data_IF_442923481151
#
_entry.id   IF_442923481151
#
_cell.length_a   1.000
_cell.length_b   1.000
_cell.length_c   1.000
_cell.angle_alpha   90.00
_cell.angle_beta   90.00
_cell.angle_gamma   90.00
#
_symmetry.space_group_name_H-M   'P 1'
#
loop_
_entity.id
_entity.type
_entity.pdbx_description
1 polymer ?
#
# COMPACT_ATOMS: atom_id res chain seq x y z
N UNK A 1 22.63 -27.78 0.68
CA UNK A 1 22.24 -26.16 0.36
C UNK A 1 20.76 -25.79 0.46
N UNK A 2 20.13 -25.46 1.66
CA UNK A 2 18.95 -25.05 1.30
C UNK A 2 18.19 -24.31 0.52
N UNK A 3 17.38 -24.78 -0.52
CA UNK A 3 16.52 -24.07 -1.44
C UNK A 3 16.06 -22.72 -0.96
N UNK A 4 16.59 -21.28 -1.14
CA UNK A 4 16.26 -20.01 -0.41
C UNK A 4 14.73 -20.18 -1.06
N UNK A 5 13.57 -19.97 -0.33
CA UNK A 5 12.14 -19.80 -0.60
C UNK A 5 11.71 -18.50 -0.96
N UNK A 6 11.01 -18.65 -2.29
CA UNK A 6 10.63 -17.15 -3.01
C UNK A 6 9.44 -16.32 -2.29
N UNK A 7 8.83 -17.13 -1.79
CA UNK A 7 7.66 -16.86 -0.77
C UNK A 7 7.87 -15.49 -0.26
N UNK A 8 6.70 -14.66 -0.32
CA UNK A 8 6.41 -13.40 0.72
C UNK A 8 4.55 -13.53 0.77
N UNK A 9 4.72 -13.41 2.30
CA UNK A 9 3.38 -13.27 2.82
C UNK A 9 2.61 -12.26 2.25
N UNK A 10 3.02 -11.01 1.73
CA UNK A 10 2.14 -9.83 1.24
C UNK A 10 1.45 -10.27 0.17
N UNK A 11 1.50 -10.34 -0.50
CA UNK A 11 0.83 -11.12 -1.83
C UNK A 11 -0.57 -11.58 -0.76
N UNK A 12 -0.48 -12.26 -0.12
CA UNK A 12 -2.14 -12.74 0.91
C UNK A 12 -2.43 -12.24 1.60
N UNK A 13 -1.64 -11.04 2.21
CA UNK A 13 -2.27 -10.21 3.61
C UNK A 13 -2.33 -8.92 2.93
N UNK A 14 -1.73 -8.48 2.37
CA UNK A 14 -1.54 -6.52 2.23
C UNK A 14 -1.57 -6.49 0.56
N UNK A 15 -2.82 -5.15 0.79
CA UNK A 15 -2.87 -4.38 -0.39
C UNK A 15 -2.32 -3.48 -0.42
N UNK A 16 -1.50 -2.60 -1.30
CA UNK A 16 -0.71 -1.17 -1.11
C UNK A 16 -0.99 -0.75 -2.13
N UNK A 17 -1.29 0.62 -2.73
CA UNK A 17 -1.45 1.56 -3.91
C UNK A 17 -0.21 2.45 -3.82
N UNK A 18 -0.43 3.13 -5.64
CA UNK A 18 0.36 4.35 -5.46
C UNK A 18 -0.42 5.50 -5.37
N UNK A 19 0.30 6.66 -4.88
CA UNK A 19 -0.38 8.18 -5.38
C UNK A 19 -1.72 8.52 -6.06
N UNK A 20 -1.68 7.71 -7.10
CA UNK A 20 -2.57 7.74 -8.06
C UNK A 20 -3.56 5.75 -8.18
N UNK A 21 -3.44 5.84 -7.26
CA UNK A 21 -4.59 4.71 -7.16
C UNK A 21 -3.85 3.28 -7.50
N UNK A 22 -3.02 3.13 -8.18
CA UNK A 22 -2.42 1.78 -8.63
C UNK A 22 -1.72 1.06 -7.69
N UNK A 23 -2.23 -0.50 -7.78
CA UNK A 23 -2.32 -1.06 -7.18
C UNK A 23 -0.66 -1.96 -7.13
N UNK A 24 -0.65 -2.24 -6.09
CA UNK A 24 0.84 -2.94 -5.51
C UNK A 24 0.92 -4.29 -4.68
N UNK A 25 1.51 -5.00 -4.68
CA UNK A 25 1.76 -6.04 -3.82
C UNK A 25 2.34 -5.60 -2.31
N UNK A 26 3.37 -4.74 -2.20
CA UNK A 26 3.92 -3.89 -1.47
C UNK A 26 4.45 -2.99 -2.26
N UNK A 27 4.92 -1.59 -0.97
CA UNK A 27 5.83 -0.43 -0.82
C UNK A 27 6.99 -0.67 -1.59
N UNK A 28 8.09 -1.90 -2.12
CA UNK A 28 8.94 -2.11 -2.57
C UNK A 28 8.78 -2.72 -3.78
N UNK A 29 7.24 -3.39 -4.23
CA UNK A 29 7.34 -3.13 -5.45
C UNK A 29 8.02 -2.55 -7.03
N UNK A 30 8.25 -3.34 -7.64
CA UNK A 30 8.46 -2.63 -9.04
C UNK A 30 7.10 -2.28 -9.55
N UNK A 31 7.13 -1.52 -10.52
CA UNK A 31 6.13 -1.18 -11.46
C UNK A 31 6.48 -1.81 -12.74
N UNK A 32 6.22 -3.04 -12.85
CA UNK A 32 5.90 -3.52 -14.04
C UNK A 32 4.91 -3.54 -15.28
N UNK A 33 5.19 -2.95 -16.26
CA UNK A 33 4.22 -1.91 -17.34
C UNK A 33 3.19 -2.68 -17.26
N UNK A 34 1.92 -2.41 -17.14
CA UNK A 34 0.62 -2.76 -17.15
C UNK A 34 0.42 -3.58 -16.53
N UNK A 35 -1.24 -3.62 -16.43
CA UNK A 35 -2.10 -4.67 -15.84
C UNK A 35 -2.47 -4.15 -14.51
N UNK A 36 -2.14 -3.37 -14.09
CA UNK A 36 -2.17 -3.44 -12.50
C UNK A 36 -3.89 -2.34 -12.33
N UNK A 37 -5.10 -3.26 -11.24
CA UNK A 37 -5.79 -2.75 -10.83
C UNK A 37 -5.49 -1.10 -10.57
N UNK A 38 -6.48 -0.37 -10.19
CA UNK A 38 -7.29 0.71 -9.64
C UNK A 38 -7.88 1.18 -8.76
N UNK A 39 -7.27 1.35 -7.19
CA UNK A 39 -8.44 1.79 -6.15
C UNK A 39 -9.46 2.34 -6.68
N UNK A 40 -9.43 3.25 -7.19
CA UNK A 40 -10.25 4.84 -7.85
C UNK A 40 -11.21 4.24 -8.74
N UNK A 41 -10.48 2.94 -8.95
CA UNK A 41 -11.74 2.72 -10.55
C UNK A 41 -12.80 1.33 -10.11
N UNK A 42 -11.86 0.25 -9.38
CA UNK A 42 -12.10 -0.85 -9.30
C UNK A 42 -12.39 -1.07 -7.58
N UNK A 43 -13.29 -2.37 -7.86
CA UNK A 43 -13.59 -3.05 -6.51
C UNK A 43 -12.50 -3.79 -5.74
N UNK A 44 -12.24 -3.56 -4.35
CA UNK A 44 -11.23 -4.23 -3.06
C UNK A 44 -10.74 -5.42 -3.87
N UNK A 45 -12.20 -6.41 -3.47
CA UNK A 45 -12.60 -7.66 -4.01
C UNK A 45 -11.96 -8.36 -5.54
N UNK A 46 -12.39 -7.69 -6.38
CA UNK A 46 -12.02 -7.87 -7.91
C UNK A 46 -10.58 -7.53 -8.31
N UNK A 47 -9.62 -5.91 -7.63
CA UNK A 47 -8.52 -5.76 -7.78
C UNK A 47 -7.80 -6.98 -6.80
N UNK A 48 -8.20 -7.31 -5.38
CA UNK A 48 -7.19 -8.22 -5.49
C UNK A 48 -7.02 -9.83 -5.53
N UNK A 49 -7.96 -10.22 -6.18
CA UNK A 49 -8.17 -11.50 -7.02
C UNK A 49 -7.74 -11.38 -8.56
N UNK A 50 -7.39 -9.92 -8.99
CA UNK A 50 -6.54 -9.19 -10.33
C UNK A 50 -5.60 -10.67 -11.25
N UNK A 51 -5.42 -10.88 -12.22
CA UNK A 51 -4.49 -11.30 -12.80
C UNK A 51 -2.89 -11.14 -12.21
N UNK A 52 -2.98 -9.87 -11.75
CA UNK A 52 -1.68 -9.23 -11.19
C UNK A 52 -1.38 -9.95 -10.04
N UNK A 53 -2.26 -9.90 -9.44
CA UNK A 53 -1.89 -10.89 -7.73
C UNK A 53 -2.22 -12.01 -7.88
N UNK A 54 -3.33 -12.55 -8.98
CA UNK A 54 -2.94 -14.26 -9.33
C UNK A 54 -1.93 -14.77 -9.61
N UNK A 55 -0.85 -14.32 -10.81
CA UNK A 55 0.37 -14.31 -11.53
C UNK A 55 1.16 -14.28 -10.17
N UNK A 56 1.37 -13.47 -9.25
CA UNK A 56 2.35 -13.02 -8.14
C UNK A 56 2.35 -14.55 -7.23
N UNK A 57 1.12 -14.73 -6.80
CA UNK A 57 0.87 -15.87 -5.72
C UNK A 57 1.31 -17.31 -6.74
N UNK A 58 0.93 -17.79 -7.83
CA UNK A 58 0.88 -18.53 -8.28
C UNK A 58 2.69 -18.79 -8.55
N UNK A 59 3.28 -17.98 -9.21
CA UNK A 59 5.02 -17.84 -9.10
C UNK A 59 5.60 -18.00 -8.58
N UNK A 60 5.19 -17.84 -7.31
CA UNK A 60 5.72 -17.84 -5.51
C UNK A 60 5.90 -19.14 -5.22
N UNK A 61 4.72 -20.04 -5.32
CA UNK A 61 4.57 -20.99 -5.09
C UNK A 61 5.07 -21.99 -5.98
N UNK A 62 4.99 -21.76 -7.28
CA UNK A 62 6.25 -21.98 -7.91
C UNK A 62 7.67 -22.46 -7.92
N UNK A 63 8.15 -21.64 -6.77
CA UNK A 63 9.34 -21.28 -6.46
C UNK A 63 10.21 -20.19 -7.37
N UNK A 64 9.43 -19.85 -8.32
CA UNK A 64 10.34 -18.25 -9.04
C UNK A 64 10.30 -17.23 -8.26
N UNK A 65 11.01 -16.00 -9.08
CA UNK A 65 11.03 -14.94 -8.50
C UNK A 65 10.47 -13.95 -9.49
N UNK A 66 9.08 -13.27 -9.38
CA UNK A 66 8.15 -12.35 -9.70
C UNK A 66 8.98 -11.22 -10.05
N UNK A 67 8.92 -10.26 -11.05
CA UNK A 67 10.09 -9.44 -11.29
C UNK A 67 9.07 -8.01 -10.79
N UNK A 68 8.10 -8.18 -10.37
CA UNK A 68 7.61 -7.35 -9.07
C UNK A 68 8.92 -7.01 -8.05
N UNK A 69 9.14 -8.51 -7.83
CA UNK A 69 9.95 -8.58 -6.42
C UNK A 69 11.20 -8.49 -6.41
N UNK A 70 11.64 -8.07 -7.54
CA UNK A 70 13.23 -7.84 -7.94
C UNK A 70 14.40 -7.31 -6.57
N UNK A 71 13.56 -6.18 -6.14
CA UNK A 71 14.21 -5.50 -4.87
C UNK A 71 14.46 -6.06 -4.02
N UNK A 72 13.50 -7.24 -3.88
CA UNK A 72 14.40 -8.28 -2.25
C UNK A 72 15.06 -9.32 -2.96
N UNK A 73 14.69 -9.60 -4.38
CA UNK A 73 16.06 -10.53 -4.54
C UNK A 73 17.17 -10.41 -4.46
N UNK A 74 17.38 -9.15 -5.39
CA UNK A 74 18.55 -8.15 -5.60
C UNK A 74 19.48 -7.71 -4.13
N UNK A 75 18.63 -7.42 -2.90
CA UNK A 75 19.33 -7.09 -1.69
C UNK A 75 19.41 -8.66 -1.65
N UNK A 76 18.98 -9.95 -1.38
CA UNK A 76 18.95 -11.34 -0.76
C UNK A 76 20.44 -11.31 -1.75
N UNK A 77 20.66 -11.51 -3.03
CA UNK A 77 21.44 -12.18 -3.47
C UNK A 77 22.84 -11.50 -3.18
N UNK A 78 23.25 -10.11 -2.11
CA UNK A 78 23.69 -9.40 -1.85
C UNK A 78 24.29 -9.79 -0.23
N UNK A 79 23.61 -10.66 0.29
CA UNK A 79 23.46 -11.37 1.67
C UNK A 79 22.96 -10.34 2.28
N UNK A 80 22.07 -9.12 2.41
CA UNK A 80 21.18 -8.57 2.88
C UNK A 80 19.68 -8.71 3.01
N UNK A 81 19.24 -8.58 4.38
CA UNK A 81 17.75 -8.99 4.68
C UNK A 81 16.68 -8.04 3.94
N UNK A 82 15.80 -8.32 2.91
CA UNK A 82 14.75 -8.33 2.41
C UNK A 82 13.71 -7.59 2.98
N UNK A 83 12.34 -6.73 2.57
CA UNK A 83 11.27 -6.71 3.27
C UNK A 83 10.57 -8.02 3.44
N UNK A 84 10.74 -8.60 1.94
CA UNK A 84 9.92 -10.30 2.38
C UNK A 84 10.30 -11.32 3.53
N UNK A 85 11.81 -11.23 3.84
CA UNK A 85 11.69 -11.92 4.57
C UNK A 85 11.48 -11.52 5.78
N UNK A 86 11.52 -9.77 6.50
CA UNK A 86 11.33 -9.45 7.39
C UNK A 86 9.44 -9.34 8.01
N UNK A 87 8.91 -9.36 6.51
CA UNK A 87 7.56 -9.15 6.39
C UNK A 87 7.09 -10.86 6.57
N UNK A 88 7.61 -11.99 6.06
CA UNK A 88 6.97 -13.44 6.86
C UNK A 88 7.67 -14.11 7.69
N UNK A 89 8.44 -13.57 8.54
CA UNK A 89 8.88 -13.65 9.89
C UNK A 89 8.32 -12.79 10.98
N UNK A 90 7.86 -11.58 10.73
CA UNK A 90 6.97 -10.89 11.37
C UNK A 90 5.49 -11.17 11.60
N UNK A 91 4.97 -12.08 9.94
CA UNK A 91 3.29 -12.54 9.74
C UNK A 91 3.65 -13.85 9.80
N UNK A 92 4.14 -14.65 10.40
CA UNK A 92 4.54 -16.35 10.79
C UNK A 92 3.65 -16.80 11.07
N UNK A 93 3.16 -16.32 12.39
CA UNK A 93 2.07 -16.94 13.18
C UNK A 93 0.59 -16.96 12.23
N UNK A 94 0.29 -15.94 11.25
CA UNK A 94 -0.67 -15.74 10.60
C UNK A 94 -0.53 -16.88 9.59
N UNK A 95 0.17 -16.38 8.73
CA UNK A 95 0.73 -16.98 7.53
C UNK A 95 1.82 -17.99 6.91
N UNK A 96 2.11 -19.31 7.14
CA UNK A 96 3.06 -19.93 6.34
C UNK A 96 2.72 -20.01 5.01
N UNK A 97 4.02 -20.54 4.53
CA UNK A 97 3.84 -20.59 2.58
C UNK A 97 2.94 -21.89 2.83
N UNK A 98 3.35 -22.98 3.71
CA UNK A 98 2.34 -24.15 3.57
C UNK A 98 0.74 -23.50 3.15
N UNK A 99 0.14 -23.01 4.87
CA UNK A 99 -0.56 -22.30 4.55
C UNK A 99 -1.46 -21.46 3.63
N UNK A 100 -0.78 -20.32 2.82
CA UNK A 100 -0.82 -19.60 1.69
C UNK A 100 -0.99 -20.71 0.70
N UNK A 101 -0.35 -21.86 0.38
CA UNK A 101 -0.57 -22.74 -0.33
C UNK A 101 -2.03 -23.56 -0.52
N UNK A 102 -2.45 -23.99 0.92
CA UNK A 102 -3.67 -24.37 0.78
C UNK A 102 -5.10 -23.26 0.76
N UNK A 103 -4.32 -22.57 0.95
CA UNK A 103 -5.57 -21.17 0.51
C UNK A 103 -6.19 -20.58 -0.47
N UNK A 104 -4.90 -21.05 -1.32
CA UNK A 104 -4.49 -20.83 -3.21
C UNK A 104 -5.13 -21.66 -3.82
N UNK A 105 -6.56 -20.97 -5.18
CA UNK A 105 -6.70 -21.97 -5.82
C UNK A 105 -5.99 -22.42 -6.89
N UNK A 106 -6.26 -22.89 -8.02
CA UNK A 106 -5.36 -23.32 -9.23
C UNK A 106 -4.98 -21.99 -9.37
N UNK A 107 -5.95 -21.16 -9.84
CA UNK A 107 -6.03 -19.88 -10.96
C UNK A 107 -5.08 -19.12 -9.85
N UNK A 108 -5.09 -19.09 -8.51
CA UNK A 108 -4.10 -17.84 -7.92
C UNK A 108 -4.98 -17.47 -7.37
N UNK A 109 -6.27 -16.95 -7.43
CA UNK A 109 -6.96 -16.61 -6.53
C UNK A 109 -7.38 -17.07 -4.61
N UNK A 110 -8.06 -16.49 -4.33
CA UNK A 110 -8.24 -16.63 -2.38
C UNK A 110 -9.66 -16.07 -2.29
N UNK A 111 -9.94 -16.35 -1.13
CA UNK A 111 -11.57 -16.35 -0.88
C UNK A 111 -10.95 -14.93 1.00
N UNK A 112 -9.78 -15.23 1.10
CA UNK A 112 -9.82 -14.02 2.01
C UNK A 112 -8.89 -13.01 1.52
N UNK A 113 -9.77 -11.85 2.55
CA UNK A 113 -9.96 -10.20 2.17
C UNK A 113 -8.68 -9.99 2.41
N UNK A 114 -7.78 -8.97 2.17
CA UNK A 114 -6.75 -8.28 2.45
C UNK A 114 -7.01 -8.05 4.40
N UNK A 115 -5.96 -7.80 4.64
CA UNK A 115 -6.08 -7.57 6.12
C UNK A 115 -5.11 -6.26 6.98
N UNK A 116 -4.23 -6.51 5.75
CA UNK A 116 -3.10 -4.89 5.88
C UNK A 116 -3.21 -3.83 4.63
N UNK A 117 -3.50 -3.12 5.21
CA UNK A 117 -3.60 -1.86 3.95
C UNK A 117 -2.44 -0.84 4.08
N UNK A 118 -1.27 -0.37 2.80
CA UNK A 118 -0.22 0.56 2.99
C UNK A 118 -0.74 0.94 1.49
N UNK A 119 -1.39 2.81 2.06
CA UNK A 119 -2.33 2.93 1.40
C UNK A 119 -1.90 4.68 1.14
N UNK A 120 -2.06 4.98 0.33
CA UNK A 120 -1.90 6.60 -0.19
C UNK A 120 -3.14 7.11 -0.26
N UNK A 121 -3.29 7.91 0.24
CA UNK A 121 -4.57 8.82 0.40
C UNK A 121 -4.50 9.89 -0.52
N UNK A 122 -4.04 9.71 -1.39
CA UNK A 122 -3.68 10.70 -2.78
C UNK A 122 -2.43 11.47 -2.60
N UNK A 123 -2.29 12.39 -2.93
CA UNK A 123 -1.03 13.15 -3.42
C UNK A 123 -1.27 15.00 -2.51
N UNK A 124 -1.98 15.31 -2.03
CA UNK A 124 -2.61 16.55 -1.81
C UNK A 124 -1.29 16.28 -0.56
N UNK A 125 -0.59 17.40 -0.13
CA UNK A 125 0.73 17.58 0.30
C UNK A 125 0.77 18.81 0.45
N UNK A 126 1.91 19.43 1.71
CA UNK A 126 2.06 20.68 2.16
C UNK A 126 3.58 21.36 2.19
N UNK A 127 4.37 19.95 2.13
CA UNK A 127 5.79 20.81 1.16
C UNK A 127 5.85 19.55 0.19
N UNK A 128 7.34 20.46 -0.70
CA UNK A 128 7.85 20.04 -1.71
C UNK A 128 9.18 19.23 -1.49
N UNK A 129 9.23 18.21 -1.17
CA UNK A 129 10.71 17.73 -0.54
C UNK A 129 11.74 17.24 -1.91
N UNK A 130 12.74 17.74 -1.56
CA UNK A 130 13.27 17.91 -3.13
C UNK A 130 13.66 16.34 -3.42
N UNK A 131 13.59 15.37 -2.33
CA UNK A 131 13.89 14.01 -2.44
C UNK A 131 12.55 12.90 -3.14
N UNK A 132 11.45 13.17 -2.52
CA UNK A 132 9.88 12.97 -3.47
C UNK A 132 9.74 13.30 -4.96
N UNK A 133 9.22 12.31 -5.83
CA UNK A 133 9.17 12.28 -6.86
C UNK A 133 7.79 13.16 -7.13
N UNK A 134 7.99 14.10 -8.06
CA UNK A 134 6.96 15.65 -8.33
C UNK A 134 5.52 15.53 -8.33
N UNK A 135 5.14 14.22 -8.69
CA UNK A 135 3.76 13.45 -8.47
C UNK A 135 3.08 12.97 -7.38
N UNK A 136 4.20 13.16 -6.21
CA UNK A 136 3.55 12.33 -4.96
C UNK A 136 2.87 14.00 -4.23
N UNK A 137 3.27 15.08 -4.59
CA UNK A 137 2.75 16.48 -3.48
C UNK A 137 2.37 17.30 -4.95
N UNK A 138 1.13 17.45 -4.12
CA UNK A 138 0.43 18.77 -5.05
C UNK A 138 0.98 20.11 -4.84
N UNK A 139 2.18 20.26 -4.32
CA UNK A 139 2.84 21.54 -3.78
C UNK A 139 3.68 21.59 -4.62
N UNK A 140 4.34 20.78 -5.86
CA UNK A 140 5.22 20.61 -7.40
C UNK A 140 4.49 21.37 -8.11
N UNK A 141 2.81 21.86 -8.28
CA UNK A 141 2.10 22.21 -9.23
C UNK A 141 2.45 24.14 -9.01
N UNK A 142 2.92 24.31 -7.96
CA UNK A 142 3.54 25.61 -8.11
C UNK A 142 4.83 26.06 -8.84
N UNK A 143 5.33 25.21 -8.75
CA UNK A 143 6.71 24.97 -9.70
C UNK A 143 6.67 24.11 -11.20
N UNK A 144 5.44 23.93 -11.57
CA UNK A 144 5.22 23.24 -12.71
C UNK A 144 6.22 24.02 -13.99
N UNK A 145 5.87 25.11 -14.13
CA UNK A 145 6.81 25.78 -15.18
C UNK A 145 8.66 25.31 -15.10
N UNK A 146 8.37 25.18 -14.18
CA UNK A 146 10.69 25.07 -13.82
C UNK A 146 10.45 23.16 -14.36
N UNK A 147 9.66 22.95 -13.97
CA UNK A 147 9.50 21.68 -14.14
C UNK A 147 9.72 21.34 -15.47
N UNK A 148 8.78 22.13 -16.42
CA UNK A 148 8.61 22.11 -17.62
C UNK A 148 9.97 22.61 -18.76
N UNK A 149 10.45 23.32 -17.92
CA UNK A 149 11.55 24.59 -18.51
C UNK A 149 12.74 23.96 -19.64
N UNK A 150 13.26 22.76 -19.45
CA UNK A 150 14.44 22.50 -20.55
C UNK A 150 13.68 21.58 -21.58
N UNK A 151 14.26 21.32 -22.37
CA UNK A 151 14.04 20.23 -23.56
C UNK A 151 14.04 19.00 -23.14
N UNK A 152 14.72 18.99 -22.08
CA UNK A 152 15.28 17.00 -21.27
C UNK A 152 14.31 17.24 -20.06
N UNK A 153 13.46 17.91 -20.37
CA UNK A 153 12.66 17.58 -18.31
C UNK A 153 11.45 16.66 -18.81
N UNK A 154 11.66 16.11 -18.35
CA UNK A 154 10.09 15.05 -17.90
C UNK A 154 8.89 15.88 -17.33
N UNK A 155 7.91 16.23 -18.30
CA UNK A 155 6.27 16.48 -18.13
C UNK A 155 5.79 15.73 -17.12
N UNK A 156 5.76 16.33 -15.50
CA UNK A 156 5.00 15.64 -14.32
C UNK A 156 3.67 16.36 -14.31
N UNK A 157 2.84 15.25 -15.30
CA UNK A 157 1.60 15.67 -14.80
C UNK A 157 1.03 15.24 -13.21
N UNK A 158 1.18 16.52 -12.44
CA UNK A 158 0.80 16.28 -11.08
C UNK A 158 -0.88 16.32 -10.88
N UNK A 159 -1.65 15.33 -10.84
CA UNK A 159 -2.70 15.51 -11.31
C UNK A 159 -3.61 14.89 -9.68
N UNK A 160 -4.54 15.61 -9.14
CA UNK A 160 -5.34 15.21 -7.91
C UNK A 160 -5.84 13.41 -8.07
N UNK A 161 -5.51 12.51 -7.18
CA UNK A 161 -5.53 11.37 -7.30
C UNK A 161 -6.41 10.83 -6.27
N UNK A 162 -7.06 10.18 -6.58
CA UNK A 162 -8.32 9.18 -6.61
C UNK A 162 -8.62 9.05 -4.66
N UNK A 163 -8.81 10.64 -4.39
CA UNK A 163 -9.06 11.01 -3.23
C UNK A 163 -10.78 10.93 -2.75
N UNK A 164 -11.87 10.61 -3.46
CA UNK A 164 -13.35 10.13 -3.48
C UNK A 164 -13.26 9.58 -2.15
N UNK A 165 -13.90 9.90 -1.05
CA UNK A 165 -14.07 9.72 -0.16
C UNK A 165 -15.28 8.15 0.06
N UNK A 166 -16.06 7.90 -1.53
CA UNK A 166 -17.10 6.74 -1.98
C UNK A 166 -16.49 6.61 -2.77
N UNK A 167 -15.28 6.15 -2.85
CA UNK A 167 -14.04 5.03 -4.16
C UNK A 167 -14.64 4.10 -3.33
N UNK A 168 -14.28 2.80 -4.33
CA UNK A 168 -14.33 1.52 -3.94
C UNK A 168 -13.47 1.58 -2.73
N UNK A 169 -12.27 2.02 -2.42
CA UNK A 169 -10.97 1.08 -1.88
C UNK A 169 -11.64 2.03 -0.14
N UNK A 170 -12.32 2.92 -0.26
CA UNK A 170 -13.03 3.49 1.24
C UNK A 170 -14.17 2.71 1.57
N UNK A 171 -15.38 2.37 0.58
CA UNK A 171 -16.34 1.68 1.14
C UNK A 171 -16.01 0.57 1.64
N UNK A 172 -14.60 -0.66 1.17
CA UNK A 172 -14.10 -1.55 1.76
C UNK A 172 -13.55 -1.28 3.27
N UNK A 173 -12.95 -0.07 3.07
CA UNK A 173 -12.44 0.32 4.52
C UNK A 173 -14.03 0.26 5.35
N UNK A 174 -15.15 1.05 4.98
CA UNK A 174 -16.15 1.11 6.04
C UNK A 174 -17.04 -0.31 6.24
N UNK A 175 -17.21 -0.75 5.54
CA UNK A 175 -17.57 -2.57 5.35
C UNK A 175 -16.89 -3.08 6.53
N UNK A 176 -15.28 -3.06 6.02
CA UNK A 176 -14.43 -4.34 6.79
C UNK A 176 -13.55 -3.70 7.62
N UNK A 177 -13.92 -2.49 8.32
CA UNK A 177 -12.90 -1.88 9.05
C UNK A 177 -12.34 -3.02 10.17
N UNK A 178 -13.11 -3.30 10.70
CA UNK A 178 -13.05 -4.23 11.77
C UNK A 178 -11.62 -5.37 11.56
N UNK A 179 -11.90 -6.33 10.17
CA UNK A 179 -11.39 -7.30 9.87
C UNK A 179 -9.72 -6.69 9.71
N UNK A 180 -9.76 -6.15 9.05
CA UNK A 180 -7.90 -4.91 9.32
C UNK A 180 -7.35 -5.27 10.21
N UNK A 181 -6.24 -5.58 10.26
CA UNK A 181 -5.06 -6.04 11.22
C UNK A 181 -4.16 -4.83 11.09
N UNK A 182 -3.64 -3.94 10.22
CA UNK A 182 -3.29 -3.08 10.49
C UNK A 182 -3.16 -2.13 9.17
N UNK A 183 -3.41 -0.59 8.81
CA UNK A 183 -3.40 0.52 8.05
C UNK A 183 -1.97 1.44 8.50
N UNK A 184 -1.44 1.36 7.69
CA UNK A 184 -0.34 1.93 7.02
C UNK A 184 -0.80 3.25 6.08
N UNK A 185 -0.85 4.96 6.79
CA UNK A 185 -1.21 5.69 5.96
C UNK A 185 0.09 6.91 5.19
N UNK A 186 0.24 6.60 4.33
CA UNK A 186 1.54 7.22 3.51
C UNK A 186 0.76 8.35 2.71
N UNK A 187 1.47 8.64 1.41
CA UNK A 187 0.97 9.47 0.10
C UNK A 187 1.86 10.95 0.07
N UNK A 188 1.00 11.97 -0.21
CA UNK A 188 1.57 12.60 -0.03
C UNK A 188 1.83 13.60 1.16
N UNK A 189 0.69 14.27 1.94
CA UNK A 189 0.92 14.22 3.67
C UNK A 189 -0.39 13.83 4.23
N UNK A 190 -0.63 12.43 5.26
CA UNK A 190 -1.72 12.06 5.42
C UNK A 190 -2.73 13.11 6.16
N UNK A 191 -1.99 13.36 7.28
CA UNK A 191 -2.45 14.59 7.54
C UNK A 191 -3.07 15.99 7.06
N UNK A 192 -2.73 16.40 5.99
CA UNK A 192 -3.39 17.23 5.16
C UNK A 192 -4.84 16.65 4.25
N UNK A 193 -4.91 15.24 4.02
CA UNK A 193 -5.82 14.20 3.46
C UNK A 193 -7.03 14.29 4.03
N UNK A 194 -8.11 14.93 3.45
CA UNK A 194 -9.54 15.17 3.68
C UNK A 194 -9.84 13.21 4.25
N UNK A 195 -9.75 12.73 3.06
CA UNK A 195 -10.08 11.42 3.01
C UNK A 195 -9.36 10.13 4.38
N UNK A 196 -7.92 10.50 4.52
CA UNK A 196 -7.40 10.05 5.41
C UNK A 196 -8.64 10.49 6.64
N UNK A 197 -8.60 11.64 7.14
CA UNK A 197 -9.63 11.79 8.09
C UNK A 197 -10.70 11.08 8.21
N UNK A 198 -11.32 11.01 7.15
CA UNK A 198 -12.57 10.02 6.67
C UNK A 198 -12.68 8.44 6.86
N UNK A 199 -11.19 8.14 6.46
CA UNK A 199 -11.22 6.67 7.44
C UNK A 199 -11.29 6.44 8.43
N UNK A 200 -10.28 7.52 9.16
CA UNK A 200 -10.47 7.55 10.97
C UNK A 200 -11.35 7.66 10.92
N UNK A 201 -12.15 9.10 11.23
CA UNK A 201 -13.30 8.80 11.61
C UNK A 201 -14.26 7.42 11.96
N UNK A 202 -14.56 6.75 10.69
CA UNK A 202 -15.18 5.63 10.11
C UNK A 202 -14.62 4.32 11.28
N UNK A 203 -13.08 4.26 11.26
CA UNK A 203 -12.76 3.20 12.26
C UNK A 203 -13.43 3.31 13.59
N UNK A 204 -13.02 4.58 14.04
CA UNK A 204 -13.62 5.22 15.26
C UNK A 204 -15.07 4.71 15.73
N UNK A 205 -16.07 5.31 14.44
CA UNK A 205 -17.35 4.76 14.45
C UNK A 205 -18.02 3.67 14.81
N UNK A 206 -16.46 2.65 13.57
CA UNK A 206 -17.22 0.94 13.92
C UNK A 206 -16.60 0.37 15.40
N UNK A 207 -15.73 1.56 15.54
CA UNK A 207 -14.58 1.05 16.82
C UNK A 207 -14.08 -0.26 16.91
N UNK A 208 -13.24 -0.28 15.79
CA UNK A 208 -11.72 -0.74 14.93
C UNK A 208 -11.12 -0.75 15.93
N UNK A 209 -11.02 -0.92 16.94
CA UNK A 209 -9.76 0.11 17.60
C UNK A 209 -8.67 -1.08 17.89
N UNK A 210 -8.87 -2.35 17.45
CA UNK A 210 -7.61 -3.29 17.71
C UNK A 210 -6.88 -3.11 16.34
N UNK A 211 -7.33 -2.40 15.11
CA UNK A 211 -6.21 -2.08 14.01
C UNK A 211 -5.54 -1.18 14.31
N UNK A 212 -3.88 -1.70 14.11
CA UNK A 212 -2.79 -0.94 14.40
C UNK A 212 -2.31 -0.12 13.33
N UNK A 213 -2.06 1.18 13.64
CA UNK A 213 -2.76 2.35 12.50
C UNK A 213 -1.17 3.04 12.20
N UNK A 214 -0.34 2.60 11.25
CA UNK A 214 1.04 3.40 11.06
C UNK A 214 1.04 4.39 10.42
N UNK A 215 1.53 5.60 10.74
CA UNK A 215 1.74 6.74 9.49
C UNK A 215 3.10 7.12 9.02
N UNK A 216 3.32 7.36 7.84
CA UNK A 216 4.38 8.91 7.64
C UNK A 216 3.83 9.74 7.09
N UNK A 217 4.26 10.34 8.34
CA UNK A 217 3.76 12.12 8.11
C UNK A 217 5.23 13.01 8.06
N UNK A 218 4.74 13.94 8.26
CA UNK A 218 5.64 14.97 8.35
C UNK A 218 6.03 15.80 9.31
N UNK A 219 4.99 15.86 9.91
CA UNK A 219 4.49 16.51 11.55
C UNK A 219 4.34 17.78 11.56
N UNK A 220 4.17 18.54 10.55
CA UNK A 220 4.00 19.84 10.15
C UNK A 220 2.39 20.49 10.70
N UNK A 221 1.35 19.48 10.20
CA UNK A 221 0.11 19.19 10.11
C UNK A 221 -0.72 18.71 11.47
N UNK A 222 0.19 18.15 12.59
CA UNK A 222 0.10 17.39 13.26
C UNK A 222 -0.94 18.43 14.59
N UNK A 223 -2.28 18.13 14.69
CA UNK A 223 -3.25 18.81 16.02
C UNK A 223 -3.99 17.71 17.07
N UNK A 224 -3.95 18.63 18.14
CA UNK A 224 -4.08 17.89 19.08
C UNK A 224 -5.29 17.10 19.44
N UNK A 225 -6.12 17.00 18.69
CA UNK A 225 -7.73 16.69 18.58
C UNK A 225 -7.25 15.26 17.50
N UNK A 226 -6.24 14.92 16.53
CA UNK A 226 -5.90 13.41 15.95
C UNK A 226 -4.95 13.03 17.05
N UNK A 227 -4.54 13.61 18.50
CA UNK A 227 -3.90 12.73 19.47
C UNK A 227 -5.14 11.72 20.12
N UNK A 228 -5.76 12.61 20.61
CA UNK A 228 -7.51 11.81 20.89
C UNK A 228 -8.14 11.08 20.38
N UNK A 229 -7.93 11.12 18.67
CA UNK A 229 -8.60 10.09 18.08
C UNK A 229 -7.52 9.09 17.90
N UNK A 230 -6.30 9.40 17.86
CA UNK A 230 -5.10 8.24 17.83
C UNK A 230 -5.30 7.14 19.27
N UNK A 231 -5.16 8.19 20.37
CA UNK A 231 -5.49 7.25 21.78
C UNK A 231 -6.74 6.06 21.70
N UNK A 232 -7.37 6.40 21.16
CA UNK A 232 -8.69 5.10 21.19
C UNK A 232 -7.91 3.69 20.79
N UNK A 233 -7.20 3.74 19.41
CA UNK A 233 -6.51 2.43 18.80
C UNK A 233 -5.40 1.83 19.82
N UNK A 234 -5.42 0.49 19.79
CA UNK A 234 -4.43 -0.34 20.74
C UNK A 234 -2.91 0.28 20.30
N UNK A 235 -2.42 0.25 18.95
CA UNK A 235 -1.41 0.75 18.90
C UNK A 235 -1.18 1.80 17.86
N UNK A 236 -0.78 2.78 17.69
CA UNK A 236 -0.31 3.94 16.60
C UNK A 236 1.17 4.03 16.65
N UNK A 237 2.01 4.04 15.59
CA UNK A 237 3.20 4.22 15.28
C UNK A 237 3.77 5.36 13.95
#
# INVERSE_FOLDING_TARGET
>A
MGSKSTFCVLPWLQLSCKTNGAIRTCGYARVTSGGQPNLGREEVSSAWNSDYFKTIRRSMLAGDKPPNCAKCYYRESHGGTSRRQKENLAWLAELTEERAKALTRPDGSIDTPPVLLDVRTGNVCNLKCVTCFPTNSTKWLEDKDLLGKYENTLNYDVLPAWDQADGPAWRFVREFGKSLKKISFLGGEPLASLLHHSILDSLIEQQAFQVSLKYVTNGTLLKPELLDKWAKFDSVQ
#
